data_IF_688101726283
#
_entry.id   IF_688101726283
#
_cell.length_a   1.000
_cell.length_b   1.000
_cell.length_c   1.000
_cell.angle_alpha   90.00
_cell.angle_beta   90.00
_cell.angle_gamma   90.00
#
_symmetry.space_group_name_H-M   'P 1'
#
loop_
_entity.id
_entity.type
_entity.pdbx_description
1 polymer ?
#
# COMPACT_ATOMS: atom_id res chain seq x y z
N UNK A 1 9.82 2.35 -3.38
CA UNK A 1 8.38 2.61 -3.23
C UNK A 1 7.77 2.68 -4.39
N UNK A 2 7.71 3.52 -5.00
CA UNK A 2 6.90 3.96 -6.53
C UNK A 2 7.20 2.67 -8.07
N UNK A 3 8.49 2.14 -7.61
CA UNK A 3 9.43 1.11 -8.39
C UNK A 3 7.96 -0.05 -8.64
N UNK A 4 7.66 -0.40 -7.42
CA UNK A 4 6.92 -1.46 -6.96
C UNK A 4 5.51 -1.34 -7.48
N UNK A 5 4.92 -0.30 -7.64
CA UNK A 5 3.03 0.36 -8.45
C UNK A 5 3.64 0.11 -9.70
N UNK A 6 5.14 0.51 -10.44
CA UNK A 6 5.45 0.54 -11.63
C UNK A 6 5.66 -0.89 -12.31
N UNK A 7 6.25 -1.73 -11.50
CA UNK A 7 6.63 -2.92 -12.25
C UNK A 7 5.32 -3.93 -12.05
N UNK A 8 4.64 -3.69 -11.02
CA UNK A 8 3.30 -3.92 -10.95
C UNK A 8 1.83 -4.11 -11.95
N UNK A 9 2.28 -2.54 -12.45
CA UNK A 9 1.28 -2.19 -13.38
C UNK A 9 1.92 -2.80 -14.77
N UNK A 10 3.16 -2.90 -15.14
CA UNK A 10 3.71 -3.12 -16.73
C UNK A 10 3.89 -4.59 -16.50
N UNK A 11 3.71 -5.30 -15.15
CA UNK A 11 3.06 -6.79 -15.14
C UNK A 11 1.68 -7.38 -15.74
N UNK A 12 1.08 -6.55 -16.09
CA UNK A 12 -0.42 -6.43 -16.18
C UNK A 12 -0.46 -6.50 -18.03
N UNK A 13 0.17 -5.36 -18.60
CA UNK A 13 0.16 -5.03 -19.72
C UNK A 13 1.34 -3.81 -20.06
N UNK A 14 2.15 -3.50 -21.30
CA UNK A 14 2.52 -2.32 -21.48
C UNK A 14 1.83 -1.16 -21.82
N UNK A 15 2.46 -0.22 -21.44
CA UNK A 15 2.16 0.96 -21.35
C UNK A 15 2.69 2.49 -21.44
N UNK A 16 2.27 3.23 -21.82
CA UNK A 16 2.66 4.90 -21.83
C UNK A 16 3.19 5.13 -20.60
N UNK A 17 4.05 6.39 -20.55
CA UNK A 17 4.64 7.17 -19.13
C UNK A 17 2.93 7.99 -18.72
N UNK A 18 2.21 8.09 -19.58
CA UNK A 18 1.06 8.92 -19.45
C UNK A 18 -0.21 8.14 -18.72
N UNK A 19 -0.60 7.00 -19.19
CA UNK A 19 -0.77 5.82 -18.23
C UNK A 19 -0.58 5.70 -17.06
N UNK A 20 0.90 4.72 -17.45
CA UNK A 20 2.02 4.95 -16.21
C UNK A 20 1.49 5.70 -14.34
N UNK A 21 1.67 7.25 -14.87
CA UNK A 21 1.10 8.44 -14.40
C UNK A 21 0.05 8.62 -13.93
N UNK A 22 -1.13 8.04 -14.20
CA UNK A 22 -2.35 7.94 -13.78
C UNK A 22 -2.39 7.14 -12.31
N UNK A 23 -1.60 6.08 -12.97
CA UNK A 23 -1.98 4.41 -12.10
C UNK A 23 -1.38 4.72 -10.84
N UNK A 24 -0.10 6.01 -10.84
CA UNK A 24 1.17 6.29 -9.29
C UNK A 24 -0.15 7.45 -8.54
N UNK A 25 -0.82 7.89 -9.60
CA UNK A 25 -1.76 9.54 -8.86
C UNK A 25 -2.80 8.65 -8.03
N UNK A 26 -3.54 7.46 -8.76
CA UNK A 26 -4.58 7.34 -7.64
C UNK A 26 -4.45 5.54 -7.08
N UNK A 27 -3.00 5.41 -7.03
CA UNK A 27 -2.49 5.03 -5.78
C UNK A 27 -1.99 5.05 -4.55
N UNK A 28 -2.17 6.55 -4.66
CA UNK A 28 -1.61 7.98 -3.61
C UNK A 28 -3.02 7.95 -2.84
N UNK A 29 -2.97 7.83 -1.09
CA UNK A 29 -3.84 8.50 -0.42
C UNK A 29 -3.38 9.42 0.43
N UNK A 30 -3.71 10.52 0.51
CA UNK A 30 -5.27 11.09 -0.15
C UNK A 30 -4.11 11.16 -1.76
N UNK A 31 -5.45 10.96 -2.49
CA UNK A 31 -4.98 11.48 -4.11
C UNK A 31 -4.47 12.55 -4.41
N UNK A 32 -3.27 12.60 -5.43
CA UNK A 32 -2.20 13.62 -5.31
C UNK A 32 -2.08 13.24 -6.61
N UNK A 33 -1.81 14.57 -7.41
CA UNK A 33 -0.78 14.38 -8.93
C UNK A 33 0.71 14.54 -8.32
N UNK A 34 1.09 13.58 -9.86
CA UNK A 34 2.48 12.83 -9.50
C UNK A 34 2.73 14.26 -11.05
N UNK A 35 3.85 14.80 -10.74
CA UNK A 35 4.97 15.26 -11.79
C UNK A 35 5.54 14.85 -12.66
N UNK A 36 5.82 15.65 -13.72
CA UNK A 36 6.70 14.72 -14.75
C UNK A 36 8.12 14.51 -14.00
N UNK A 37 8.43 15.36 -13.26
CA UNK A 37 9.97 15.37 -12.26
C UNK A 37 9.97 14.52 -11.18
N UNK A 38 9.10 13.32 -11.07
CA UNK A 38 8.89 12.19 -10.46
C UNK A 38 8.91 10.78 -11.47
N UNK A 39 7.85 10.86 -12.10
CA UNK A 39 7.39 10.07 -13.12
C UNK A 39 9.05 9.95 -14.10
N UNK A 40 9.29 10.98 -14.40
CA UNK A 40 10.60 9.96 -15.73
C UNK A 40 11.87 10.38 -14.92
N UNK A 41 12.45 10.69 -13.86
CA UNK A 41 13.68 9.79 -13.34
C UNK A 41 13.31 8.45 -12.90
N UNK A 42 11.69 8.07 -12.22
CA UNK A 42 11.53 6.77 -11.82
C UNK A 42 11.51 5.94 -13.07
N UNK A 43 11.37 6.13 -14.26
CA UNK A 43 11.19 5.16 -15.64
C UNK A 43 12.64 5.02 -15.87
N UNK A 44 13.85 6.23 -16.27
CA UNK A 44 14.68 6.02 -16.22
C UNK A 44 16.00 5.08 -15.24
N UNK A 45 15.27 5.80 -14.25
CA UNK A 45 15.99 4.68 -12.99
C UNK A 45 15.47 3.01 -13.59
N UNK A 46 14.52 2.67 -13.87
CA UNK A 46 14.12 1.38 -14.23
C UNK A 46 14.37 1.11 -15.09
N UNK A 47 14.47 1.66 -16.46
CA UNK A 47 15.52 1.24 -17.42
C UNK A 47 16.56 1.45 -17.48
N UNK A 48 17.57 2.00 -17.16
CA UNK A 48 18.92 1.69 -16.45
C UNK A 48 19.18 0.56 -15.57
N UNK A 49 18.71 0.26 -14.41
CA UNK A 49 18.42 -1.12 -13.95
C UNK A 49 17.52 -2.15 -15.03
N UNK A 50 17.95 -2.21 -16.36
CA UNK A 50 17.04 -3.31 -17.23
C UNK A 50 15.96 -3.86 -16.41
N UNK A 51 14.96 -3.20 -15.87
CA UNK A 51 13.78 -3.83 -15.10
C UNK A 51 12.96 -3.74 -16.10
N UNK A 52 12.70 -2.30 -17.41
CA UNK A 52 12.02 -2.13 -18.13
C UNK A 52 12.61 -1.84 -19.44
N UNK A 53 12.02 -1.92 -20.45
CA UNK A 53 12.25 -1.14 -21.77
C UNK A 53 11.43 -0.81 -22.44
N UNK A 54 11.63 -0.04 -23.85
CA UNK A 54 10.76 0.69 -24.47
C UNK A 54 10.61 0.29 -25.82
N UNK A 55 9.79 0.16 -26.07
CA UNK A 55 9.04 -0.49 -27.85
C UNK A 55 9.36 0.64 -28.81
N UNK A 56 10.27 0.81 -29.72
CA UNK A 56 10.55 1.64 -31.03
C UNK A 56 9.35 1.83 -31.59
N UNK A 57 8.50 0.00 -32.00
CA UNK A 57 8.16 -0.07 -33.21
C UNK A 57 6.27 0.30 -32.88
N UNK A 58 5.71 0.42 -31.13
CA UNK A 58 4.64 1.00 -30.74
C UNK A 58 4.33 2.52 -30.86
N UNK A 59 5.23 3.65 -31.44
CA UNK A 59 5.02 4.91 -31.39
C UNK A 59 3.77 5.08 -32.22
N UNK A 60 2.81 5.33 -31.24
CA UNK A 60 1.58 5.99 -31.86
C UNK A 60 1.70 7.31 -32.88
N UNK A 61 1.19 7.47 -33.82
CA UNK A 61 1.27 8.67 -34.88
C UNK A 61 2.23 10.17 -34.13
N UNK A 62 1.75 9.86 -32.61
CA UNK A 62 2.73 11.35 -31.81
C UNK A 62 4.19 10.38 -31.33
N UNK A 63 4.44 9.56 -31.18
CA UNK A 63 6.38 9.03 -31.36
C UNK A 63 6.00 8.74 -29.41
N UNK A 64 4.60 7.79 -29.23
CA UNK A 64 4.20 7.81 -27.76
C UNK A 64 5.21 6.77 -27.39
N UNK A 65 6.09 6.88 -26.63
CA UNK A 65 7.36 5.67 -25.62
C UNK A 65 6.29 4.53 -25.19
N UNK A 66 6.03 3.20 -25.23
CA UNK A 66 5.60 2.45 -24.31
C UNK A 66 6.18 1.20 -23.75
N UNK A 67 6.25 1.83 -22.75
CA UNK A 67 7.37 0.62 -21.63
C UNK A 67 6.36 -0.04 -21.65
N UNK A 68 7.35 -1.75 -21.47
CA UNK A 68 7.33 -3.21 -21.38
C UNK A 68 7.97 -3.33 -20.13
N UNK A 69 8.22 -4.32 -19.26
CA UNK A 69 8.75 -5.39 -18.18
C UNK A 69 9.66 -6.11 -18.37
N UNK A 70 10.62 -6.06 -18.07
CA UNK A 70 11.46 -7.12 -18.86
C UNK A 70 11.44 -8.31 -17.62
N UNK A 71 12.24 -9.40 -17.97
CA UNK A 71 12.89 -10.83 -17.44
C UNK A 71 13.25 -10.10 -15.63
N UNK A 72 14.37 -8.99 -15.92
CA UNK A 72 14.98 -8.36 -14.49
C UNK A 72 14.16 -7.57 -13.96
N UNK A 73 12.97 -7.05 -14.01
CA UNK A 73 11.68 -6.13 -14.03
C UNK A 73 11.22 -7.30 -13.35
N UNK A 74 10.85 -8.20 -13.40
CA UNK A 74 9.64 -9.29 -13.20
C UNK A 74 10.73 -10.07 -11.82
N UNK A 75 11.68 -10.13 -12.03
CA UNK A 75 12.65 -10.58 -10.41
C UNK A 75 12.64 -9.36 -9.37
N UNK A 76 13.52 -8.24 -9.62
CA UNK A 76 12.86 -6.97 -8.89
C UNK A 76 11.70 -6.63 -8.45
N UNK A 77 10.52 -7.02 -9.03
CA UNK A 77 9.57 -7.37 -8.43
C UNK A 77 9.01 -8.34 -7.58
N UNK A 78 9.22 -9.54 -7.68
CA UNK A 78 9.19 -10.09 -6.38
C UNK A 78 10.16 -9.91 -5.41
N UNK A 79 11.44 -9.55 -5.85
CA UNK A 79 12.56 -8.55 -4.02
C UNK A 79 11.60 -7.95 -3.40
N UNK A 80 10.84 -6.99 -4.07
CA UNK A 80 10.03 -5.82 -3.87
C UNK A 80 9.09 -6.30 -3.10
N UNK A 81 8.43 -7.50 -3.41
CA UNK A 81 7.13 -8.14 -2.40
C UNK A 81 7.54 -8.87 -1.65
N UNK A 82 8.86 -9.25 -1.45
CA UNK A 82 9.63 -10.30 -0.09
C UNK A 82 10.18 -9.62 0.69
N UNK A 83 10.53 -8.18 0.39
CA UNK A 83 11.19 -7.20 1.23
C UNK A 83 10.45 -7.06 2.25
N UNK A 84 10.90 -7.00 3.70
CA UNK A 84 9.87 -6.08 4.69
C UNK A 84 9.70 -4.88 4.93
N UNK A 85 8.68 -4.68 5.32
CA UNK A 85 8.18 -2.96 5.30
C UNK A 85 8.80 -2.40 6.49
N UNK A 86 9.65 -1.14 6.91
CA UNK A 86 10.26 -0.51 7.66
C UNK A 86 9.02 -0.01 8.22
N UNK A 87 8.52 0.58 9.40
CA UNK A 87 7.39 1.07 10.29
C UNK A 87 7.91 2.86 10.06
N UNK A 88 8.15 3.36 8.97
CA UNK A 88 8.75 4.70 8.95
C UNK A 88 6.93 5.52 8.36
N UNK A 89 7.07 6.69 8.58
CA UNK A 89 5.93 7.61 7.85
C UNK A 89 5.47 7.00 6.65
N UNK A 90 5.92 6.00 5.95
CA UNK A 90 5.01 5.75 4.85
C UNK A 90 5.42 4.12 4.63
N UNK A 91 5.18 3.55 5.93
CA UNK A 91 4.49 1.97 5.64
C UNK A 91 3.36 1.15 5.37
N UNK A 92 2.44 2.72 5.94
CA UNK A 92 1.00 2.50 5.71
C UNK A 92 0.88 2.76 3.68
N UNK A 93 1.67 2.93 3.21
CA UNK A 93 1.47 2.98 1.78
C UNK A 93 2.50 1.92 0.70
N UNK A 94 3.38 1.65 1.69
CA UNK A 94 3.99 0.65 1.38
C UNK A 94 3.28 -0.90 1.53
N UNK A 95 2.44 -0.87 2.32
CA UNK A 95 1.33 -2.23 2.09
C UNK A 95 0.40 -2.07 1.01
N UNK A 96 -0.30 -0.56 0.80
CA UNK A 96 -1.16 -0.81 -0.02
C UNK A 96 -0.49 -0.93 -1.16
N UNK A 97 0.56 -0.26 -1.46
CA UNK A 97 1.42 -0.90 -2.73
C UNK A 97 1.80 -2.47 -2.81
N UNK A 98 2.02 -3.09 -2.00
CA UNK A 98 1.92 -4.53 -1.93
C UNK A 98 0.77 -4.91 -2.43
N UNK A 99 0.04 -4.95 -2.12
CA UNK A 99 -1.17 -5.05 -1.98
C UNK A 99 -1.75 -4.73 -3.71
N UNK A 100 -1.21 -3.88 -4.50
CA UNK A 100 -1.90 -3.92 -6.05
C UNK A 100 -0.89 -4.89 -6.71
N UNK A 101 0.17 -5.77 -6.00
CA UNK A 101 0.62 -6.76 -6.79
C UNK A 101 0.56 -8.48 -6.68
N UNK A 102 -0.50 -8.04 -5.82
CA UNK A 102 -0.68 -9.65 -4.66
C UNK A 102 -1.16 -10.96 -6.30
N UNK A 103 -1.94 -10.28 -7.14
CA UNK A 103 -1.91 -11.02 -8.18
C UNK A 103 -0.72 -11.98 -8.77
N UNK A 104 -0.15 -11.07 -8.73
CA UNK A 104 1.46 -12.00 -9.32
C UNK A 104 2.58 -13.01 -7.99
N UNK A 105 2.08 -13.03 -7.09
CA UNK A 105 2.51 -14.07 -6.37
C UNK A 105 1.93 -14.73 -5.36
N UNK A 106 2.17 -15.71 -4.84
CA UNK A 106 1.53 -17.37 -4.10
C UNK A 106 0.50 -16.58 -3.35
N UNK A 107 -0.17 -17.58 -2.91
CA UNK A 107 -1.31 -17.63 -1.63
C UNK A 107 -0.41 -17.29 0.07
N UNK A 108 0.75 -17.82 -0.23
CA UNK A 108 1.51 -18.11 1.48
C UNK A 108 2.42 -16.62 1.24
N UNK A 109 2.80 -15.82 0.78
CA UNK A 109 3.43 -14.82 0.07
C UNK A 109 1.88 -13.20 0.65
N UNK A 110 1.12 -14.00 -0.07
CA UNK A 110 -0.05 -12.83 0.17
C UNK A 110 -0.15 -13.14 1.56
N UNK A 111 -0.83 -14.04 2.15
CA UNK A 111 -1.04 -14.24 3.56
C UNK A 111 -0.09 -13.87 4.68
N UNK A 112 0.99 -14.07 4.32
CA UNK A 112 2.26 -13.18 5.24
C UNK A 112 2.36 -11.76 5.30
N UNK A 113 2.42 -11.15 3.57
CA UNK A 113 2.28 -9.65 3.84
C UNK A 113 0.80 -9.34 4.72
N UNK A 114 -0.44 -9.92 4.36
CA UNK A 114 -1.37 -9.58 4.91
C UNK A 114 -1.31 -9.30 6.38
N UNK A 115 -0.58 -10.16 6.92
CA UNK A 115 -0.47 -10.81 8.58
C UNK A 115 0.15 -9.67 9.05
N UNK A 116 1.68 -9.28 8.50
CA UNK A 116 2.26 -8.63 8.28
C UNK A 116 2.05 -7.42 8.60
N UNK A 117 1.12 -6.88 8.00
CA UNK A 117 0.42 -5.78 8.28
C UNK A 117 -0.69 -5.76 9.34
N UNK A 118 -1.54 -6.48 9.48
CA UNK A 118 -2.70 -6.98 10.18
C UNK A 118 -1.88 -7.11 11.35
N UNK A 119 -0.56 -7.15 12.13
CA UNK A 119 0.10 -7.66 13.51
C UNK A 119 0.67 -5.93 14.07
N UNK A 120 1.31 -5.24 12.93
CA UNK A 120 1.44 -3.66 13.24
C UNK A 120 0.38 -3.16 13.46
N UNK A 121 -0.80 -3.34 12.38
CA UNK A 121 -1.99 -2.06 12.93
C UNK A 121 -3.20 -2.98 14.29
N UNK A 122 -2.77 -4.33 14.65
CA UNK A 122 -3.73 -4.63 15.45
C UNK A 122 -2.60 -4.20 17.45
N UNK A 123 -1.28 -4.00 16.86
CA UNK A 123 -0.81 -3.46 18.19
C UNK A 123 -0.67 -2.27 18.22
N UNK A 124 -1.01 -0.98 16.97
CA UNK A 124 -1.19 0.17 17.33
C UNK A 124 -3.05 0.46 17.99
N UNK A 125 -3.64 -0.72 17.17
CA UNK A 125 -5.50 -0.22 18.31
C UNK A 125 -5.52 -1.20 19.30
N UNK A 126 -4.22 -2.27 19.78
CA UNK A 126 -4.01 -2.12 21.24
C UNK A 126 -3.82 -1.15 22.40
N UNK A 127 -2.61 -0.30 21.87
CA UNK A 127 -2.17 0.72 22.24
C UNK A 127 -3.22 1.82 22.33
N UNK A 128 -3.96 2.29 21.24
CA UNK A 128 -4.73 3.00 21.28
C UNK A 128 -5.82 3.04 22.24
N UNK A 129 -6.73 1.87 22.24
CA UNK A 129 -7.81 1.49 23.44
C UNK A 129 -7.41 1.26 24.83
N UNK A 130 -5.63 1.48 25.09
CA UNK A 130 -5.38 1.71 26.50
C UNK A 130 -5.77 3.43 26.80
N UNK A 131 -5.28 4.09 26.25
CA UNK A 131 -5.07 5.66 26.12
C UNK A 131 -6.37 5.87 26.88
N UNK A 132 -7.58 5.52 25.29
CA UNK A 132 -8.97 5.84 25.39
C UNK A 132 -9.65 4.99 26.86
N UNK A 133 -8.92 4.26 27.08
CA UNK A 133 -9.39 3.97 28.21
C UNK A 133 -9.04 4.88 29.55
N UNK A 134 -8.13 5.04 29.81
CA UNK A 134 -7.55 6.26 30.93
C UNK A 134 -7.74 7.47 30.33
N UNK A 135 -8.04 8.17 28.95
CA UNK A 135 -8.97 9.33 28.78
C UNK A 135 -10.08 9.25 29.48
N UNK A 136 -10.84 8.21 29.39
CA UNK A 136 -12.36 7.63 29.61
C UNK A 136 -12.46 8.03 30.95
N UNK A 137 -11.67 7.49 31.87
CA UNK A 137 -11.29 7.44 33.21
C UNK A 137 -11.08 9.12 34.05
N UNK A 138 -10.23 9.72 33.07
CA UNK A 138 -10.24 11.08 33.99
C UNK A 138 -10.92 11.85 33.21
N UNK A 139 -11.87 11.72 32.18
CA UNK A 139 -12.93 12.41 32.02
C UNK A 139 -14.14 11.89 33.14
N UNK A 140 -14.20 11.02 34.13
CA UNK A 140 -15.18 10.42 34.31
C UNK A 140 -15.27 10.79 35.99
N UNK A 141 -14.01 11.15 36.55
CA UNK A 141 -13.49 11.71 37.77
C UNK A 141 -14.26 12.93 37.92
N UNK A 142 -14.62 13.15 39.69
CA UNK A 142 -14.84 14.14 40.04
C UNK A 142 -14.42 15.67 39.91
N UNK A 143 -15.32 16.27 39.68
CA UNK A 143 -14.60 18.01 38.76
C UNK A 143 -13.55 17.96 37.77
N UNK A 144 -13.52 16.92 36.87
CA UNK A 144 -12.91 17.11 35.47
C UNK A 144 -13.53 17.09 34.46
N UNK A 145 -15.00 17.03 34.71
CA UNK A 145 -16.21 16.88 33.34
C UNK A 145 -15.92 18.37 32.32
N UNK A 146 -15.02 18.08 31.76
CA UNK A 146 -14.18 19.47 30.79
C UNK A 146 -14.56 18.86 29.43
N UNK A 147 -14.74 19.61 28.78
CA UNK A 147 -15.46 19.67 27.12
C UNK A 147 -13.92 19.15 26.56
N UNK A 148 -12.74 19.42 27.09
CA UNK A 148 -11.30 18.50 26.79
C UNK A 148 -11.37 17.42 26.67
N UNK A 149 -11.51 16.65 27.66
CA UNK A 149 -11.70 15.04 27.43
C UNK A 149 -12.65 14.39 27.02
N UNK A 150 -13.93 14.79 26.25
CA UNK A 150 -15.36 14.42 26.03
C UNK A 150 -14.41 14.60 24.40
N UNK A 151 -13.44 15.63 24.03
CA UNK A 151 -12.91 15.78 22.78
C UNK A 151 -11.59 14.56 22.47
N UNK A 152 -11.17 14.36 23.36
CA UNK A 152 -9.89 13.35 23.66
C UNK A 152 -10.33 12.30 23.23
N UNK A 153 -11.43 11.72 23.68
CA UNK A 153 -11.93 10.49 23.84
C UNK A 153 -12.62 10.06 22.39
N UNK A 154 -13.70 11.38 21.60
CA UNK A 154 -14.06 11.16 20.42
C UNK A 154 -12.87 10.91 19.53
N UNK A 155 -11.91 11.57 19.56
CA UNK A 155 -10.31 11.37 18.66
C UNK A 155 -9.88 10.18 18.77
N UNK A 156 -9.52 9.58 20.23
CA UNK A 156 -9.61 8.32 20.01
C UNK A 156 -10.88 7.20 19.22
N UNK A 157 -11.52 7.49 19.54
CA UNK A 157 -12.90 6.56 18.86
C UNK A 157 -12.84 6.80 17.49
N UNK A 158 -12.55 8.18 16.78
CA UNK A 158 -12.16 8.03 15.28
C UNK A 158 -11.09 7.29 14.76
N UNK A 159 -10.19 7.04 15.76
CA UNK A 159 -8.73 6.30 15.27
C UNK A 159 -9.05 5.12 15.72
N UNK A 160 -9.30 4.85 16.25
CA UNK A 160 -9.54 3.02 16.99
C UNK A 160 -10.49 2.78 15.79
N UNK A 161 -11.53 3.86 15.56
CA UNK A 161 -12.66 3.02 14.05
C UNK A 161 -12.14 2.66 13.04
N UNK A 162 -11.33 3.09 12.65
CA UNK A 162 -10.53 3.48 11.35
C UNK A 162 -9.40 2.31 11.51
N UNK A 163 -8.67 1.69 12.80
CA UNK A 163 -7.67 0.85 12.27
C UNK A 163 -8.58 -0.60 12.98
N UNK A 164 -9.55 -0.36 13.61
CA UNK A 164 -10.44 -1.64 13.47
C UNK A 164 -10.84 -2.15 12.20
N UNK A 165 -11.66 -1.24 11.56
CA UNK A 165 -11.98 -1.51 9.95
C UNK A 165 -10.93 -1.81 9.08
N UNK A 166 -9.50 -1.62 9.41
CA UNK A 166 -8.42 -1.85 8.66
C UNK A 166 -8.08 -3.39 9.29
N UNK A 167 -8.06 -3.89 10.28
CA UNK A 167 -7.53 -4.99 10.51
C UNK A 167 -8.59 -6.14 10.43
N UNK A 168 -10.39 -5.72 10.55
CA UNK A 168 -11.57 -6.59 10.25
C UNK A 168 -11.28 -6.87 8.92
N UNK A 169 -10.90 -5.82 7.77
CA UNK A 169 -10.70 -5.99 6.44
C UNK A 169 -9.36 -7.18 6.12
N UNK A 170 -8.38 -7.00 7.03
CA UNK A 170 -7.17 -7.80 6.56
C UNK A 170 -7.82 -9.16 7.05
N UNK A 171 -8.17 -9.45 7.80
CA UNK A 171 -8.56 -10.56 8.63
C UNK A 171 -9.69 -11.38 7.98
N UNK A 172 -10.34 -10.91 7.45
CA UNK A 172 -11.21 -11.31 6.57
C UNK A 172 -10.66 -11.89 5.37
N UNK A 173 -9.85 -11.35 4.14
CA UNK A 173 -8.89 -11.21 2.67
C UNK A 173 -8.12 -12.22 2.98
N UNK A 174 -7.04 -12.31 4.80
CA UNK A 174 -6.72 -13.64 4.90
C UNK A 174 -7.71 -15.17 4.85
N UNK A 175 -8.52 -15.29 5.24
CA UNK A 175 -9.70 -16.36 5.50
C UNK A 175 -10.26 -16.46 4.15
N UNK A 176 -10.04 -15.73 3.21
CA UNK A 176 -11.20 -16.18 1.80
C UNK A 176 -9.56 -16.57 1.21
N UNK A 177 -8.58 -15.95 0.97
CA UNK A 177 -7.80 -16.88 0.78
C UNK A 177 -7.34 -17.94 1.12
N UNK A 178 -6.96 -18.36 2.28
CA UNK A 178 -6.89 -19.62 3.13
C UNK A 178 -8.17 -20.43 2.27
N UNK A 179 -9.32 -20.30 2.13
CA UNK A 179 -10.31 -20.88 1.87
C UNK A 179 -9.99 -21.26 0.36
N UNK A 180 -9.62 -20.52 -0.61
CA UNK A 180 -9.44 -21.07 -2.36
C UNK A 180 -8.23 -22.33 -2.00
N UNK A 181 -7.16 -22.24 -1.10
CA UNK A 181 -6.37 -23.37 -1.20
C UNK A 181 -6.60 -24.68 -0.52
N UNK A 182 -7.59 -24.56 0.05
CA UNK A 182 -8.61 -25.85 0.69
C UNK A 182 -9.14 -26.42 -0.55
N UNK A 183 -9.88 -25.53 -1.25
CA UNK A 183 -10.76 -26.12 -2.67
C UNK A 183 -9.69 -26.82 -3.52
N UNK A 184 -8.71 -26.68 -3.80
CA UNK A 184 -7.79 -26.89 -5.06
C UNK A 184 -7.17 -27.99 -4.91
#
# INVERSE_FOLDING_TARGET
>A
MYELLMLSALMSRNMSGYKLRIILENAMLPRRKISNGVLYPLLDKLENKGCIGFDEADQDSRGTKIAHITEEGRRYFAELMTKPVAHDAKWDDAYRFKMRGMHYIDSEEQISILQDYRNELAEDLHVYLGIKNHLTDLRDEEGTNTNYYQWQVRSMDFVITTLKAKVDWLEAQIKEIEKMEIVK
#
